data_IF_640183611408
#
_entry.id   IF_640183611408
#
_cell.length_a   1.000
_cell.length_b   1.000
_cell.length_c   1.000
_cell.angle_alpha   90.00
_cell.angle_beta   90.00
_cell.angle_gamma   90.00
#
_symmetry.space_group_name_H-M   'P 1'
#
loop_
_entity.id
_entity.type
_entity.pdbx_description
1 polymer ?
#
# COMPACT_ATOMS: atom_id res chain seq x y z
N UNK A 1 -31.90 1.12 -35.74
CA UNK A 1 -30.50 2.13 -35.72
C UNK A 1 -30.83 2.49 -34.05
N UNK A 2 -30.13 1.31 -32.79
CA UNK A 2 -29.92 1.57 -31.41
C UNK A 2 -28.95 3.24 -31.23
N UNK A 3 -29.13 3.59 -31.31
CA UNK A 3 -28.20 4.83 -30.51
C UNK A 3 -27.18 4.14 -29.77
N UNK A 4 -25.95 4.54 -30.64
CA UNK A 4 -24.62 4.44 -30.08
C UNK A 4 -24.64 5.38 -28.51
N UNK A 5 -24.59 4.72 -27.40
CA UNK A 5 -24.96 5.62 -26.02
C UNK A 5 -23.67 6.03 -26.20
N UNK A 6 -23.42 7.31 -26.12
CA UNK A 6 -22.09 8.37 -25.94
C UNK A 6 -21.87 8.02 -24.43
N UNK A 7 -21.35 7.06 -23.60
CA UNK A 7 -21.36 7.01 -22.22
C UNK A 7 -20.54 8.34 -21.73
N UNK A 8 -21.09 9.32 -21.57
CA UNK A 8 -20.41 10.49 -20.63
C UNK A 8 -19.84 9.84 -19.10
N UNK A 9 -18.55 10.09 -19.08
CA UNK A 9 -18.29 9.72 -17.77
C UNK A 9 -18.76 10.45 -16.31
N UNK A 10 -19.15 11.73 -17.05
CA UNK A 10 -19.01 12.43 -16.16
C UNK A 10 -20.66 13.12 -15.77
N UNK A 11 -21.40 13.02 -16.55
CA UNK A 11 -23.27 13.57 -16.89
C UNK A 11 -23.95 12.18 -17.24
N UNK A 12 -25.14 12.19 -17.13
CA UNK A 12 -26.33 11.85 -17.35
C UNK A 12 -26.07 9.82 -16.75
N UNK A 13 -25.18 10.16 -15.24
CA UNK A 13 -24.94 8.81 -14.79
C UNK A 13 -26.31 8.28 -13.99
N UNK A 14 -26.87 7.19 -13.78
CA UNK A 14 -27.82 6.59 -13.05
C UNK A 14 -27.10 5.29 -12.37
N UNK A 15 -27.93 5.27 -11.07
CA UNK A 15 -27.58 4.07 -10.22
C UNK A 15 -28.86 3.26 -9.55
N UNK A 16 -28.40 2.34 -9.22
CA UNK A 16 -29.46 1.54 -8.66
C UNK A 16 -29.48 0.67 -7.51
N UNK A 17 -29.60 -0.04 -6.46
CA UNK A 17 -28.98 -1.11 -5.80
C UNK A 17 -29.85 -2.25 -5.63
N UNK A 18 -29.35 -3.60 -5.76
CA UNK A 18 -30.17 -4.37 -5.70
C UNK A 18 -29.75 -5.25 -4.33
N UNK A 19 -30.43 -5.86 -3.45
CA UNK A 19 -30.29 -6.58 -2.53
C UNK A 19 -31.39 -7.75 -2.44
N UNK A 20 -30.46 -8.93 -2.47
CA UNK A 20 -30.98 -10.42 -2.69
C UNK A 20 -31.87 -10.37 -4.19
N UNK A 21 -33.09 -10.10 -4.03
CA UNK A 21 -34.18 -10.20 -5.29
C UNK A 21 -34.87 -9.18 -5.50
N UNK A 22 -34.54 -8.05 -4.51
CA UNK A 22 -35.16 -6.65 -4.50
C UNK A 22 -34.34 -5.85 -5.04
N UNK A 23 -34.57 -5.41 -6.10
CA UNK A 23 -33.82 -4.08 -7.10
C UNK A 23 -34.66 -2.79 -6.69
N UNK A 24 -33.65 -1.49 -6.57
CA UNK A 24 -34.50 -0.18 -6.16
C UNK A 24 -35.00 0.72 -7.54
N UNK A 25 -35.66 1.49 -7.55
CA UNK A 25 -36.06 2.46 -8.94
C UNK A 25 -34.05 3.10 -9.03
N UNK A 26 -34.15 3.81 -10.50
CA UNK A 26 -33.07 4.06 -11.22
C UNK A 26 -33.11 5.55 -10.53
N UNK A 27 -31.94 5.64 -10.15
CA UNK A 27 -31.71 7.23 -9.26
C UNK A 27 -30.63 7.98 -10.05
N UNK A 28 -31.07 9.50 -10.78
CA UNK A 28 -29.88 9.97 -11.03
C UNK A 28 -29.02 10.35 -10.56
N UNK A 29 -27.30 10.41 -11.10
CA UNK A 29 -26.34 10.96 -10.30
C UNK A 29 -25.31 12.12 -10.11
N UNK A 30 -25.53 13.26 -10.26
CA UNK A 30 -24.72 14.28 -9.92
C UNK A 30 -23.81 14.72 -9.92
N UNK A 31 -23.07 13.26 -8.97
CA UNK A 31 -21.84 13.69 -7.98
C UNK A 31 -20.86 12.75 -8.14
N UNK A 32 -19.58 12.57 -8.04
CA UNK A 32 -18.65 11.68 -7.74
C UNK A 32 -18.16 11.30 -9.19
N UNK A 33 -17.68 9.74 -9.18
CA UNK A 33 -16.92 9.09 -10.35
C UNK A 33 -17.23 7.52 -10.03
N UNK A 34 -17.23 6.91 -11.18
CA UNK A 34 -17.54 5.67 -11.51
C UNK A 34 -16.37 4.83 -10.00
N UNK A 35 -16.70 4.39 -9.47
CA UNK A 35 -15.76 3.54 -8.69
C UNK A 35 -15.62 2.39 -9.57
N UNK A 36 -14.06 1.48 -9.40
CA UNK A 36 -13.80 1.35 -10.43
C UNK A 36 -12.89 1.34 -11.58
N UNK A 37 -13.53 2.58 -12.04
CA UNK A 37 -12.89 3.38 -13.16
C UNK A 37 -11.43 3.52 -13.28
N UNK A 38 -10.82 3.43 -13.68
CA UNK A 38 -9.08 4.04 -13.74
C UNK A 38 -8.87 5.77 -14.11
N UNK A 39 -9.84 6.07 -14.43
CA UNK A 39 -10.15 8.09 -14.42
C UNK A 39 -10.30 8.65 -13.10
N UNK A 40 -11.64 7.68 -12.42
CA UNK A 40 -12.08 8.16 -11.27
C UNK A 40 -10.30 8.54 -10.40
N UNK A 41 -9.47 7.89 -9.88
CA UNK A 41 -8.45 8.58 -9.20
C UNK A 41 -7.69 10.19 -9.50
N UNK A 42 -7.95 9.71 -10.53
CA UNK A 42 -6.86 11.19 -11.44
C UNK A 42 -7.66 12.31 -11.31
N UNK A 43 -9.36 12.17 -11.17
CA UNK A 43 -9.97 13.25 -11.06
C UNK A 43 -10.10 13.89 -9.33
N UNK A 44 -10.08 12.89 -8.64
CA UNK A 44 -10.13 13.08 -7.15
C UNK A 44 -8.65 13.85 -6.84
N UNK A 45 -8.08 13.31 -7.24
CA UNK A 45 -6.15 14.01 -7.53
C UNK A 45 -6.54 15.60 -7.57
N UNK A 46 -6.93 15.74 -9.27
CA UNK A 46 -7.06 17.44 -9.67
C UNK A 46 -8.07 18.19 -8.73
N UNK A 47 -9.41 17.48 -8.42
CA UNK A 47 -10.21 17.68 -7.93
C UNK A 47 -9.59 18.27 -6.26
N UNK A 48 -8.53 18.00 -5.56
CA UNK A 48 -8.62 18.10 -4.55
C UNK A 48 -7.25 18.80 -4.66
N UNK A 49 -6.23 19.18 -5.55
CA UNK A 49 -5.14 19.72 -5.45
C UNK A 49 -5.20 20.77 -4.77
N UNK A 50 -6.70 21.91 -4.98
CA UNK A 50 -6.37 22.92 -4.40
C UNK A 50 -6.74 23.06 -3.22
N UNK A 51 -6.59 21.95 -2.56
CA UNK A 51 -6.64 22.11 -0.71
C UNK A 51 -5.15 22.21 -0.15
N UNK A 52 -4.70 23.53 0.03
CA UNK A 52 -3.37 23.95 0.59
C UNK A 52 -3.52 24.60 1.66
N UNK A 53 -2.33 25.16 2.26
CA UNK A 53 -2.26 26.01 3.86
C UNK A 53 -1.82 27.18 2.69
N UNK A 54 -2.25 28.47 3.50
CA UNK A 54 -1.66 29.48 2.85
C UNK A 54 -0.45 29.74 4.09
N UNK A 55 -0.25 29.06 4.96
CA UNK A 55 1.10 29.05 5.84
C UNK A 55 2.41 28.32 5.31
N UNK A 56 3.46 28.80 5.16
CA UNK A 56 4.36 27.99 4.60
C UNK A 56 5.22 26.71 5.34
N UNK A 57 4.81 26.64 6.83
CA UNK A 57 5.71 25.79 7.49
C UNK A 57 4.95 24.58 7.64
N UNK A 58 3.24 24.70 7.15
CA UNK A 58 2.12 23.90 6.61
C UNK A 58 2.58 22.73 5.44
N UNK A 59 2.81 21.86 5.41
CA UNK A 59 2.70 20.79 4.78
C UNK A 59 1.29 19.72 4.20
N UNK A 60 0.95 19.79 2.67
CA UNK A 60 -0.34 18.56 3.07
C UNK A 60 0.12 17.55 2.44
N UNK A 61 0.56 16.19 3.03
CA UNK A 61 0.58 15.11 2.93
C UNK A 61 -0.81 14.25 2.65
N UNK A 62 -1.18 14.64 0.70
CA UNK A 62 -2.61 13.55 0.61
C UNK A 62 -2.23 12.45 -0.32
N UNK A 63 -2.60 10.94 -0.28
CA UNK A 63 -3.13 9.67 -0.89
C UNK A 63 -4.42 9.67 -0.58
N UNK A 64 -4.64 9.44 -1.96
CA UNK A 64 -6.18 9.30 -2.23
C UNK A 64 -7.10 10.54 -1.33
N UNK A 65 -8.15 10.00 -0.61
CA UNK A 65 -9.15 10.65 0.17
C UNK A 65 -8.23 10.92 1.57
N UNK A 66 -7.41 10.59 1.87
CA UNK A 66 -6.09 10.62 3.26
C UNK A 66 -5.85 11.87 3.14
N UNK A 67 -6.08 12.82 3.84
CA UNK A 67 -5.08 14.48 4.08
C UNK A 67 -4.54 14.27 5.56
N UNK A 68 -3.03 14.08 5.10
CA UNK A 68 -2.49 14.41 6.32
C UNK A 68 -1.84 15.92 6.32
N UNK A 69 -1.93 16.73 7.38
CA UNK A 69 -1.27 17.93 7.68
C UNK A 69 -0.04 17.42 8.70
N UNK A 70 1.21 18.05 8.25
CA UNK A 70 2.49 18.24 8.74
C UNK A 70 2.66 19.59 8.97
N UNK A 71 2.73 20.14 9.94
CA UNK A 71 3.73 21.57 10.50
C UNK A 71 4.59 21.31 11.26
N UNK A 72 5.36 22.52 11.50
CA UNK A 72 6.79 22.86 12.15
C UNK A 72 5.88 23.66 13.12
N UNK A 73 6.30 23.09 14.36
CA UNK A 73 5.44 24.39 15.70
C UNK A 73 6.82 24.30 16.04
N UNK A 74 7.03 25.85 16.07
CA UNK A 74 8.14 26.50 16.34
C UNK A 74 7.70 27.37 17.75
N UNK A 75 8.62 27.89 18.60
CA UNK A 75 8.61 28.52 20.07
C UNK A 75 6.58 28.52 20.69
N UNK A 76 6.51 27.11 20.64
CA UNK A 76 5.40 26.90 20.70
C UNK A 76 4.15 27.63 20.11
N UNK A 77 3.92 28.38 19.63
CA UNK A 77 2.92 28.70 18.50
C UNK A 77 2.18 27.48 17.57
N UNK A 78 1.20 27.23 18.25
CA UNK A 78 0.12 26.43 17.94
C UNK A 78 -1.16 27.25 16.89
N UNK A 79 -1.07 28.47 17.10
CA UNK A 79 -2.24 29.00 16.39
C UNK A 79 -2.29 28.75 14.92
N UNK A 80 -1.38 28.40 13.91
CA UNK A 80 -1.61 27.90 12.64
C UNK A 80 -2.31 26.31 12.60
N UNK A 81 -2.26 25.74 13.40
CA UNK A 81 -3.23 24.24 13.84
C UNK A 81 -4.13 24.38 15.00
N UNK A 82 -5.42 24.46 14.26
CA UNK A 82 -6.61 24.45 14.94
C UNK A 82 -6.94 23.22 15.31
N UNK A 83 -5.96 21.92 15.95
CA UNK A 83 -6.13 20.64 15.57
C UNK A 83 -5.47 20.16 17.03
N UNK A 84 -6.23 19.42 17.81
CA UNK A 84 -5.49 18.67 19.38
C UNK A 84 -4.21 17.82 18.57
N UNK A 85 -3.33 17.94 19.23
CA UNK A 85 -1.84 17.28 19.26
C UNK A 85 -2.24 15.95 19.43
N UNK A 86 -2.00 14.69 18.72
CA UNK A 86 -1.79 13.54 19.03
C UNK A 86 -0.61 13.00 19.06
N UNK A 87 -0.40 12.14 20.00
CA UNK A 87 0.57 11.38 20.73
C UNK A 87 1.44 10.48 19.74
N UNK A 88 0.24 9.84 18.72
CA UNK A 88 0.37 8.89 18.13
C UNK A 88 -0.60 8.59 16.77
N UNK A 89 -0.15 8.59 15.46
CA UNK A 89 -0.93 8.85 14.21
C UNK A 89 -0.35 7.46 13.09
N UNK A 90 -1.47 6.59 12.73
CA UNK A 90 -1.07 5.99 11.79
C UNK A 90 -1.51 6.35 10.13
N UNK A 91 -0.68 7.16 9.21
CA UNK A 91 -0.32 7.19 7.92
C UNK A 91 0.14 5.39 7.29
N UNK A 92 -0.98 5.22 6.60
CA UNK A 92 -0.45 4.76 5.37
C UNK A 92 -0.06 2.93 5.77
N UNK A 93 -0.26 2.68 6.91
CA UNK A 93 -0.12 1.29 7.81
C UNK A 93 1.19 1.50 8.32
N UNK A 94 2.19 2.96 8.20
CA UNK A 94 3.08 3.44 9.53
C UNK A 94 2.87 3.90 10.58
N UNK A 95 2.96 3.89 11.75
CA UNK A 95 2.91 4.33 13.24
C UNK A 95 3.83 5.58 13.34
N UNK A 96 3.19 6.74 13.46
CA UNK A 96 4.23 7.45 13.27
C UNK A 96 4.27 8.42 15.13
N UNK A 97 4.97 8.75 15.71
CA UNK A 97 4.32 8.86 17.06
C UNK A 97 5.20 10.82 17.17
N UNK A 98 5.13 11.13 18.46
CA UNK A 98 5.17 12.97 18.30
C UNK A 98 6.74 12.88 18.62
N UNK A 99 7.31 11.81 19.10
CA UNK A 99 8.78 12.28 19.37
C UNK A 99 9.57 11.33 18.69
N UNK A 100 8.97 11.04 17.33
CA UNK A 100 9.37 10.06 16.19
C UNK A 100 9.95 8.70 16.97
N UNK A 101 9.54 8.09 17.87
CA UNK A 101 9.72 6.82 18.09
C UNK A 101 9.36 5.47 17.28
N UNK A 102 10.11 4.88 16.83
CA UNK A 102 9.94 3.90 15.99
C UNK A 102 9.26 2.68 16.58
N UNK A 103 9.63 2.41 17.92
CA UNK A 103 9.19 0.73 18.38
C UNK A 103 7.61 0.76 18.15
N UNK A 104 6.69 1.44 18.44
CA UNK A 104 5.02 1.06 18.02
C UNK A 104 5.28 0.81 16.85
N UNK A 105 5.45 1.28 15.88
CA UNK A 105 5.43 0.68 14.14
C UNK A 105 6.32 -0.58 14.04
N UNK A 106 7.35 -0.40 14.41
CA UNK A 106 8.31 -1.72 14.79
C UNK A 106 7.70 -3.09 15.09
N UNK A 107 6.65 -3.20 16.45
CA UNK A 107 6.16 -3.74 16.68
C UNK A 107 5.43 -4.59 16.40
N UNK A 108 4.17 -3.32 15.50
CA UNK A 108 3.38 -3.92 14.23
C UNK A 108 4.01 -4.18 12.70
N UNK A 109 4.98 -4.38 12.87
CA UNK A 109 5.81 -4.57 11.50
C UNK A 109 6.11 -6.31 12.18
N UNK A 110 6.45 -6.59 13.28
CA UNK A 110 7.21 -7.85 13.53
C UNK A 110 5.61 -8.60 13.58
N UNK A 111 5.08 -8.63 14.87
CA UNK A 111 3.60 -9.13 14.15
C UNK A 111 3.18 -9.37 13.39
N UNK A 112 2.89 -8.79 11.95
CA UNK A 112 2.06 -8.55 11.09
C UNK A 112 3.13 -10.15 10.49
N UNK A 113 4.18 -9.74 10.26
CA UNK A 113 5.44 -10.34 9.85
C UNK A 113 5.44 -11.94 10.04
N UNK A 114 5.68 -12.24 11.67
CA UNK A 114 5.02 -13.13 12.09
C UNK A 114 4.07 -14.06 12.11
N UNK A 115 2.89 -13.49 11.86
CA UNK A 115 1.50 -14.16 11.11
C UNK A 115 1.98 -14.41 10.05
N UNK A 116 2.63 -13.75 9.24
CA UNK A 116 2.98 -14.31 7.64
C UNK A 116 4.13 -15.54 7.72
N UNK A 117 4.69 -15.31 8.98
CA UNK A 117 5.78 -16.60 9.07
C UNK A 117 5.23 -17.70 8.96
N UNK A 118 4.51 -18.18 9.73
CA UNK A 118 3.29 -19.36 9.92
C UNK A 118 2.73 -19.89 8.69
N UNK A 119 2.72 -19.23 7.64
CA UNK A 119 2.17 -19.96 6.21
C UNK A 119 3.40 -20.14 5.68
N UNK A 120 4.60 -19.58 5.69
CA UNK A 120 5.66 -19.53 5.03
C UNK A 120 6.34 -20.91 5.76
N UNK A 121 6.12 -21.03 6.83
CA UNK A 121 5.97 -22.95 7.48
C UNK A 121 5.17 -23.76 7.01
N UNK A 122 4.14 -23.45 7.31
CA UNK A 122 2.78 -24.33 6.23
C UNK A 122 3.21 -24.79 5.07
N UNK A 123 3.66 -23.97 4.17
CA UNK A 123 4.18 -24.04 3.09
C UNK A 123 5.56 -24.91 3.13
N UNK A 124 6.52 -25.32 3.78
CA UNK A 124 7.76 -25.90 4.02
C UNK A 124 7.41 -27.04 3.58
N UNK A 125 6.03 -27.47 4.56
CA UNK A 125 6.11 -29.26 4.98
C UNK A 125 5.01 -29.82 2.95
N UNK A 126 4.58 -28.69 2.99
CA UNK A 126 4.26 -29.68 1.45
C UNK A 126 5.40 -29.53 0.31
N UNK A 127 6.35 -29.26 0.92
CA UNK A 127 7.90 -29.82 0.35
C UNK A 127 8.64 -28.65 -1.25
N UNK A 128 7.15 -27.76 -1.22
CA UNK A 128 7.77 -26.95 -2.70
C UNK A 128 8.83 -26.56 -2.96
N UNK A 129 9.37 -26.20 -3.76
CA UNK A 129 10.21 -25.71 -4.37
C UNK A 129 11.33 -24.60 -3.73
N UNK A 130 12.64 -24.64 -2.99
CA UNK A 130 13.02 -23.43 -2.28
C UNK A 130 12.70 -21.98 -3.12
N UNK A 131 12.84 -21.83 -4.19
CA UNK A 131 12.20 -20.80 -5.18
C UNK A 131 10.83 -20.19 -5.14
N UNK A 132 9.81 -21.17 -4.76
CA UNK A 132 8.71 -20.88 -4.70
C UNK A 132 8.67 -19.88 -3.16
N UNK A 133 9.20 -20.42 -2.08
CA UNK A 133 9.44 -20.09 -0.72
C UNK A 133 10.19 -18.48 -0.71
N UNK A 134 10.89 -18.53 -1.44
CA UNK A 134 11.96 -17.28 -1.46
C UNK A 134 10.77 -16.23 -2.20
N UNK A 135 9.96 -16.52 -3.27
CA UNK A 135 8.95 -15.22 -3.72
C UNK A 135 7.89 -15.34 -2.64
N UNK A 136 7.57 -16.61 -2.00
CA UNK A 136 6.60 -16.10 -0.62
C UNK A 136 7.42 -15.03 -0.27
N UNK A 137 8.24 -14.91 1.04
CA UNK A 137 9.08 -14.37 1.23
C UNK A 137 8.97 -12.83 0.94
N UNK A 138 9.51 -13.05 -0.04
CA UNK A 138 10.02 -11.82 -0.83
C UNK A 138 8.58 -10.66 -1.06
N UNK A 139 7.54 -11.26 -1.79
CA UNK A 139 6.62 -11.00 -1.58
C UNK A 139 5.50 -10.50 -0.30
N UNK A 140 5.58 -11.75 0.69
CA UNK A 140 4.51 -11.25 1.43
C UNK A 140 5.01 -10.86 2.62
N UNK A 141 6.70 -11.52 3.22
CA UNK A 141 6.94 -11.25 4.44
C UNK A 141 8.14 -9.94 4.26
N UNK A 142 8.47 -10.20 3.25
CA UNK A 142 10.10 -8.97 3.15
C UNK A 142 9.08 -7.62 2.76
N UNK A 143 7.71 -7.59 2.16
CA UNK A 143 7.30 -6.59 1.58
C UNK A 143 6.44 -5.61 2.85
N UNK A 144 6.49 -6.58 4.22
CA UNK A 144 6.00 -6.16 5.34
C UNK A 144 7.14 -5.44 6.35
N UNK A 145 8.33 -6.13 6.49
CA UNK A 145 9.58 -5.60 6.93
C UNK A 145 10.18 -4.09 5.69
N UNK A 146 9.63 -4.12 4.87
CA UNK A 146 10.65 -2.99 4.13
C UNK A 146 9.28 -2.22 3.76
N UNK A 147 8.24 -2.06 4.36
CA UNK A 147 6.87 -0.74 4.28
C UNK A 147 7.41 0.24 4.91
N UNK A 148 7.76 1.14 3.92
CA UNK A 148 8.43 2.47 4.98
C UNK A 148 9.85 2.23 5.40
N UNK A 149 10.51 1.39 5.18
CA UNK A 149 11.96 0.91 5.81
C UNK A 149 12.85 2.31 5.65
N UNK A 150 12.21 2.86 4.22
CA UNK A 150 13.49 4.37 4.41
C UNK A 150 13.28 5.65 5.28
N UNK A 151 11.92 5.90 6.16
CA UNK A 151 11.69 6.41 7.13
C UNK A 151 12.15 6.20 8.09
N UNK A 152 11.80 4.90 9.09
CA UNK A 152 12.02 4.53 9.73
C UNK A 152 13.52 4.03 10.56
N UNK A 153 13.92 3.50 9.28
CA UNK A 153 15.19 2.51 9.61
C UNK A 153 16.53 3.13 10.38
N UNK A 154 16.76 4.56 9.89
CA UNK A 154 17.96 5.27 10.43
C UNK A 154 17.77 6.15 11.56
N UNK A 155 16.68 6.60 12.43
CA UNK A 155 16.14 6.87 13.79
C UNK A 155 15.82 5.21 14.77
N UNK A 156 15.58 3.95 14.16
CA UNK A 156 15.49 2.91 14.38
C UNK A 156 16.79 2.13 15.34
N UNK A 157 16.45 2.31 16.87
CA UNK A 157 17.44 1.43 17.61
C UNK A 157 18.08 0.44 17.07
N UNK A 158 19.14 -0.06 18.01
CA UNK A 158 19.90 -1.37 17.41
C UNK A 158 19.16 -2.41 18.13
N UNK A 159 18.33 -2.30 19.14
CA UNK A 159 17.60 -3.55 19.68
C UNK A 159 16.38 -3.95 18.61
N UNK A 160 15.67 -3.02 17.96
CA UNK A 160 14.73 -2.69 17.16
C UNK A 160 14.78 -3.55 15.53
N UNK A 161 16.09 -3.08 15.36
CA UNK A 161 17.01 -3.87 14.27
C UNK A 161 16.92 -5.31 14.50
N UNK A 162 17.65 -5.59 15.51
CA UNK A 162 17.71 -6.90 15.82
C UNK A 162 16.60 -7.88 15.89
N UNK A 163 15.59 -7.64 16.53
CA UNK A 163 14.20 -7.79 16.38
C UNK A 163 13.91 -8.36 15.09
N UNK A 164 13.85 -6.97 14.22
CA UNK A 164 13.68 -7.38 12.68
C UNK A 164 14.09 -8.59 11.73
N UNK A 165 15.55 -7.95 12.32
CA UNK A 165 16.48 -9.07 11.30
C UNK A 165 16.24 -10.43 12.06
N UNK A 166 15.70 -10.87 13.48
CA UNK A 166 15.48 -12.08 13.98
C UNK A 166 14.48 -12.66 13.01
N UNK A 167 13.40 -11.63 12.33
CA UNK A 167 12.24 -12.69 11.18
C UNK A 167 12.70 -12.45 10.44
N UNK A 168 14.01 -12.23 9.30
CA UNK A 168 14.87 -12.77 8.60
C UNK A 168 15.27 -14.12 8.67
N UNK A 169 15.93 -14.21 10.03
CA UNK A 169 16.94 -15.34 9.97
C UNK A 169 16.03 -16.61 10.50
N UNK A 170 14.73 -16.26 11.03
CA UNK A 170 13.80 -17.44 10.99
C UNK A 170 13.39 -17.91 9.81
N UNK A 171 13.37 -17.28 8.80
CA UNK A 171 12.74 -17.53 7.55
C UNK A 171 13.61 -18.18 6.50
N UNK A 172 14.77 -17.76 6.48
CA UNK A 172 16.02 -18.41 6.15
C UNK A 172 16.18 -19.93 6.81
N UNK A 173 16.21 -20.21 8.14
CA UNK A 173 15.90 -21.60 8.75
C UNK A 173 14.99 -22.39 8.21
N UNK A 174 13.86 -21.69 7.94
CA UNK A 174 12.47 -22.44 6.78
C UNK A 174 12.38 -22.94 5.64
N UNK A 175 13.16 -22.10 5.05
CA UNK A 175 13.52 -22.17 3.55
C UNK A 175 14.70 -22.74 3.66
N UNK A 176 16.06 -22.58 4.02
CA UNK A 176 17.44 -23.34 4.31
C UNK A 176 18.23 -22.60 2.69
N UNK A 177 18.10 -21.49 2.75
CA UNK A 177 18.61 -20.23 2.15
C UNK A 177 18.96 -19.44 2.46
N UNK A 178 20.38 -18.84 2.31
CA UNK A 178 20.37 -17.19 2.62
C UNK A 178 19.48 -16.00 2.04
N UNK A 179 19.04 -15.22 3.16
CA UNK A 179 18.11 -14.21 2.17
C UNK A 179 19.04 -13.04 2.89
N UNK A 180 18.61 -11.78 2.41
CA UNK A 180 19.06 -10.28 2.06
C UNK A 180 19.01 -9.87 3.61
N UNK A 181 20.27 -9.45 4.37
CA UNK A 181 19.99 -8.49 5.48
C UNK A 181 18.88 -7.63 5.22
N UNK A 182 18.59 -7.52 6.60
CA UNK A 182 17.69 -5.72 7.10
C UNK A 182 18.37 -4.42 6.22
N UNK A 183 19.75 -4.39 6.17
CA UNK A 183 20.24 -3.48 6.05
C UNK A 183 20.84 -3.71 4.34
N UNK A 184 21.05 -4.71 3.86
CA UNK A 184 20.56 -4.80 2.26
C UNK A 184 19.44 -4.66 2.06
N UNK A 185 18.48 -4.64 2.23
CA UNK A 185 16.66 -4.38 2.06
C UNK A 185 16.52 -3.15 2.31
N UNK A 186 17.11 -2.55 3.61
CA UNK A 186 17.33 -1.00 3.13
C UNK A 186 17.82 -0.46 2.08
N UNK A 187 19.07 -0.85 1.64
CA UNK A 187 20.29 -0.25 0.97
C UNK A 187 19.31 -0.49 -0.78
N UNK A 188 18.59 -1.57 -0.94
CA UNK A 188 17.99 -1.71 -1.95
C UNK A 188 17.18 -0.88 -2.52
N UNK A 189 15.78 -0.80 -1.26
CA UNK A 189 14.86 0.20 -1.43
C UNK A 189 15.23 1.66 -1.82
N UNK A 190 16.41 2.30 -0.82
CA UNK A 190 16.87 3.36 -0.91
C UNK A 190 17.67 3.79 -2.31
N UNK A 191 18.30 2.78 -3.22
CA UNK A 191 18.78 2.44 -4.25
C UNK A 191 17.47 2.63 -5.08
N UNK A 192 16.28 1.99 -5.00
CA UNK A 192 15.03 2.30 -5.67
C UNK A 192 14.13 3.68 -5.62
N UNK A 193 14.58 4.28 -4.50
CA UNK A 193 13.51 5.77 -4.23
C UNK A 193 15.06 6.62 -4.97
N UNK A 194 15.72 6.29 -4.99
CA UNK A 194 17.06 7.55 -5.52
C UNK A 194 16.58 7.25 -6.81
N UNK A 195 16.40 6.09 -7.86
CA UNK A 195 16.31 6.52 -9.57
C UNK A 195 14.69 6.16 -9.77
N UNK A 196 13.73 6.17 -8.74
CA UNK A 196 12.70 6.97 -9.10
C UNK A 196 12.35 8.31 -8.65
N UNK A 197 13.39 9.06 -8.39
CA UNK A 197 13.56 10.66 -7.93
C UNK A 197 14.43 10.63 -9.26
N UNK A 198 15.36 10.11 -9.77
CA UNK A 198 15.46 10.97 -11.09
C UNK A 198 14.83 10.76 -12.40
N UNK A 199 14.03 9.48 -12.21
CA UNK A 199 12.98 9.53 -13.38
C UNK A 199 11.96 10.97 -13.03
N UNK A 200 11.33 10.83 -12.53
CA UNK A 200 10.22 11.93 -11.70
C UNK A 200 11.21 13.35 -11.18
N UNK A 201 11.14 14.24 -12.10
CA UNK A 201 11.59 15.09 -11.68
C UNK A 201 10.78 16.09 -10.28
N UNK A 202 10.18 15.90 -8.98
CA UNK A 202 10.03 17.02 -7.61
C UNK A 202 8.86 16.38 -6.90
N UNK A 203 8.97 15.22 -7.17
CA UNK A 203 8.31 14.60 -5.56
C UNK A 203 8.96 13.45 -4.82
N UNK A 204 8.16 14.19 -3.18
CA UNK A 204 8.86 13.64 -2.07
C UNK A 204 8.35 11.75 -2.09
N UNK A 205 7.67 11.29 -3.21
CA UNK A 205 6.89 10.56 -3.14
C UNK A 205 7.42 8.93 -3.08
N UNK A 206 9.11 8.90 -3.36
CA UNK A 206 9.76 7.55 -3.41
C UNK A 206 9.82 6.75 -2.18
N UNK A 207 9.04 7.13 -1.11
CA UNK A 207 9.52 6.77 0.40
C UNK A 207 8.14 5.87 0.33
N UNK A 208 7.01 5.48 -0.57
CA UNK A 208 5.35 5.24 -0.40
C UNK A 208 5.91 3.61 -1.52
N UNK A 209 6.33 3.72 -2.12
CA UNK A 209 6.39 2.50 -3.42
C UNK A 209 6.07 1.08 -3.18
N UNK A 210 6.61 0.48 -1.78
CA UNK A 210 6.44 -0.44 -1.74
C UNK A 210 4.95 -1.34 -1.85
N UNK A 211 4.17 -0.61 -0.94
CA UNK A 211 2.84 -0.62 -0.69
C UNK A 211 1.96 -0.94 -2.27
N UNK A 212 2.17 -0.13 -3.18
CA UNK A 212 1.88 -0.17 -4.48
C UNK A 212 2.56 -1.30 -5.40
N UNK A 213 4.06 -1.45 -4.90
CA UNK A 213 4.30 -2.83 -5.61
C UNK A 213 3.89 -4.35 -4.67
N UNK A 214 2.69 -4.02 -4.00
CA UNK A 214 2.30 -5.65 -3.46
C UNK A 214 0.79 -5.47 -4.02
N UNK A 215 0.34 -4.23 -4.06
CA UNK A 215 -1.19 -4.13 -4.76
C UNK A 215 -1.08 -4.52 -6.33
N UNK A 216 -0.28 -4.29 -7.28
CA UNK A 216 0.17 -4.57 -8.55
C UNK A 216 0.79 -6.24 -8.32
N UNK A 217 1.52 -6.68 -7.51
CA UNK A 217 1.71 -8.18 -7.61
C UNK A 217 0.65 -8.56 -7.53
N UNK A 218 -0.04 -8.47 -6.59
CA UNK A 218 -0.86 -9.12 -5.59
C UNK A 218 -1.98 -9.03 -7.20
N UNK A 219 -2.57 -7.92 -7.41
CA UNK A 219 -3.52 -7.73 -8.88
C UNK A 219 -2.82 -8.55 -9.78
N UNK A 220 -1.39 -8.92 -10.58
CA UNK A 220 -0.87 -9.65 -11.19
C UNK A 220 -1.04 -10.72 -11.29
N UNK A 221 -0.70 -11.49 -9.89
CA UNK A 221 -0.98 -12.67 -9.47
C UNK A 221 -1.98 -13.22 -9.31
N UNK A 222 -3.28 -12.68 -8.85
CA UNK A 222 -4.89 -12.99 -8.85
C UNK A 222 -5.38 -13.07 -10.43
N UNK A 223 -4.64 -12.25 -11.35
CA UNK A 223 -5.32 -12.18 -12.58
C UNK A 223 -4.65 -13.35 -12.97
N UNK A 224 -3.07 -13.71 -12.81
CA UNK A 224 -2.42 -14.96 -13.71
C UNK A 224 -3.36 -16.07 -13.15
N UNK A 225 -3.39 -16.10 -11.71
CA UNK A 225 -4.53 -17.07 -11.96
C UNK A 225 -5.44 -17.35 -11.97
N UNK A 226 -6.36 -16.06 -12.37
CA UNK A 226 -7.64 -15.89 -12.77
C UNK A 226 -7.84 -16.37 -14.09
N UNK A 227 -6.80 -15.71 -14.86
CA UNK A 227 -6.84 -16.27 -16.15
C UNK A 227 -6.55 -17.90 -16.68
N UNK A 228 -5.29 -18.28 -16.18
CA UNK A 228 -4.94 -19.63 -15.82
C UNK A 228 -6.74 -20.51 -15.45
N UNK A 229 -7.30 -19.81 -13.88
CA UNK A 229 -8.99 -20.40 -13.89
C UNK A 229 -9.88 -20.54 -15.26
N UNK A 230 -10.15 -19.48 -15.67
CA UNK A 230 -10.77 -19.31 -16.53
C UNK A 230 -10.16 -19.66 -18.46
N UNK A 231 -8.81 -20.39 -18.40
CA UNK A 231 -8.84 -20.94 -19.67
C UNK A 231 -8.80 -22.18 -19.17
N UNK A 232 -8.91 -22.78 -18.27
CA UNK A 232 -9.38 -24.28 -17.35
C UNK A 232 -10.98 -24.06 -17.39
N UNK A 233 -11.60 -23.00 -17.51
CA UNK A 233 -13.05 -23.52 -17.53
C UNK A 233 -13.96 -23.13 -18.93
N UNK A 234 -13.03 -22.41 -19.83
CA UNK A 234 -13.14 -22.84 -21.70
C UNK A 234 -13.27 -24.06 -22.21
N UNK A 235 -12.30 -24.95 -21.26
CA UNK A 235 -12.03 -25.86 -22.19
C UNK A 235 -13.00 -27.26 -21.25
N UNK A 236 -14.09 -26.33 -20.78
CA UNK A 236 -14.89 -27.47 -20.15
C UNK A 236 -16.08 -26.98 -21.09
N UNK A 237 -16.17 -26.00 -21.30
CA UNK A 237 -17.59 -25.50 -21.58
C UNK A 237 -17.46 -25.96 -23.21
N UNK A 238 -16.83 -26.22 -24.05
CA UNK A 238 -16.86 -27.33 -25.58
C UNK A 238 -17.37 -28.56 -25.64
N UNK A 239 -17.69 -29.25 -24.57
CA UNK A 239 -18.00 -30.30 -24.70
C UNK A 239 -19.13 -30.95 -24.03
N UNK A 240 -20.48 -30.31 -24.50
CA UNK A 240 -21.96 -31.13 -24.59
C UNK A 240 -22.60 -30.29 -25.11
#
# INVERSE_FOLDING_TARGET
MEPTANYDFLTDRRQFVRLGTHVSDLQHISTGSPQGCVLSPLLFSLYTNGCTSGHQSVKFLKFADNTTLIGLISDGDESAYRVTSVESFRFLGTTITKELKWEQNIRSLTKKAQQRMYFLWELKKFLLPVKMLVNFYTTVIESILTSSITVWFAAATARDKTKLQRVIHSAEKVIGCSLPSLQELKAMNTNECYLLSNRNKGDFFGVFHFKARLVWILEDFCVAHMQDFLENQELLATGW
#
